data_IF_578080761706
#
_entry.id   IF_578080761706
#
_cell.length_a   1.000
_cell.length_b   1.000
_cell.length_c   1.000
_cell.angle_alpha   90.00
_cell.angle_beta   90.00
_cell.angle_gamma   90.00
#
_symmetry.space_group_name_H-M   'P 1'
#
loop_
_entity.id
_entity.type
_entity.pdbx_description
1 polymer ?
#
# COMPACT_ATOMS: atom_id res chain seq x y z
N UNK A 1 6.29 5.85 6.97
CA UNK A 1 6.67 4.05 6.87
C UNK A 1 5.69 3.45 6.51
N UNK A 2 5.62 2.20 5.21
CA UNK A 2 4.67 1.60 5.02
C UNK A 2 4.23 0.05 6.41
N UNK A 3 3.78 -0.21 6.97
CA UNK A 3 3.66 -0.83 7.93
C UNK A 3 3.44 -2.33 7.11
N UNK A 4 3.95 -3.37 7.50
CA UNK A 4 3.72 -4.97 7.00
C UNK A 4 2.43 -4.91 6.76
N UNK A 5 1.37 -4.74 7.40
CA UNK A 5 -0.06 -4.88 7.34
C UNK A 5 -0.28 -3.67 6.48
N UNK A 6 -0.09 -2.60 6.11
CA UNK A 6 -0.37 -1.72 4.98
C UNK A 6 0.31 -2.16 3.89
N UNK A 7 1.56 -2.93 3.76
CA UNK A 7 2.00 -3.21 2.90
C UNK A 7 1.30 -4.68 2.02
N UNK A 8 0.61 -5.72 2.41
CA UNK A 8 -0.06 -7.14 2.71
C UNK A 8 -1.12 -6.16 1.22
N UNK A 9 -2.33 -5.14 1.95
CA UNK A 9 -3.47 -4.90 2.04
C UNK A 9 -2.70 -4.34 0.56
N UNK A 10 -2.03 -3.65 0.29
CA UNK A 10 -1.75 -2.99 -1.22
C UNK A 10 -1.69 -4.20 -2.44
N UNK A 11 -0.75 -5.36 -1.59
CA UNK A 11 -0.35 -5.94 -2.84
C UNK A 11 -1.82 -6.83 -3.38
N UNK A 12 -2.67 -7.29 -2.29
CA UNK A 12 -4.00 -8.46 -2.53
C UNK A 12 -4.89 -7.23 -3.11
N UNK A 13 -5.03 -5.98 -3.18
CA UNK A 13 -5.84 -4.72 -3.68
C UNK A 13 -5.12 -5.13 -5.22
N UNK A 14 -3.93 -4.86 -5.57
CA UNK A 14 -2.98 -5.07 -6.69
C UNK A 14 -3.61 -6.15 -7.64
N UNK A 15 -3.13 -7.59 -6.90
CA UNK A 15 -3.98 -9.11 -7.42
C UNK A 15 -5.32 -9.08 -7.77
N UNK A 16 -6.06 -8.42 -7.09
CA UNK A 16 -7.81 -8.56 -7.28
C UNK A 16 -7.54 -7.21 -8.59
N UNK A 17 -7.27 -6.49 -8.29
CA UNK A 17 -6.91 -5.60 -9.85
C UNK A 17 -6.57 -6.41 -11.21
N UNK A 18 -5.44 -6.94 -11.02
CA UNK A 18 -5.10 -7.63 -11.92
C UNK A 18 -6.11 -8.94 -12.82
N UNK A 19 -6.87 -9.40 -11.47
CA UNK A 19 -7.67 -10.63 -11.95
C UNK A 19 -8.85 -9.91 -12.49
N UNK A 20 -9.46 -8.48 -12.33
CA UNK A 20 -10.28 -7.87 -12.91
C UNK A 20 -9.81 -7.76 -14.07
N UNK A 21 -9.19 -6.87 -14.57
CA UNK A 21 -8.54 -6.49 -15.65
C UNK A 21 -8.92 -7.67 -16.61
N UNK A 22 -7.97 -8.88 -16.28
CA UNK A 22 -8.03 -10.05 -16.93
C UNK A 22 -9.40 -10.65 -17.13
N UNK A 23 -10.55 -10.67 -16.52
CA UNK A 23 -11.70 -10.63 -17.13
C UNK A 23 -12.26 -10.43 -17.86
N UNK A 24 -11.92 -8.76 -17.92
CA UNK A 24 -12.31 -7.67 -18.28
C UNK A 24 -11.82 -7.77 -20.19
N UNK A 25 -11.16 -8.09 -19.94
CA UNK A 25 -10.20 -8.42 -21.58
C UNK A 25 -9.06 -9.14 -21.72
N UNK A 26 -9.72 -10.16 -22.08
CA UNK A 26 -9.07 -11.66 -22.22
C UNK A 26 -6.97 -11.42 -23.03
N UNK A 27 -7.19 -10.44 -23.96
CA UNK A 27 -6.10 -10.41 -24.32
C UNK A 27 -4.96 -9.38 -23.74
N UNK A 28 -5.50 -8.97 -21.97
CA UNK A 28 -4.63 -8.86 -21.12
C UNK A 28 -4.32 -9.63 -20.05
N UNK A 29 -5.06 -10.94 -19.87
CA UNK A 29 -4.85 -12.16 -18.99
C UNK A 29 -3.30 -12.43 -18.61
N UNK A 30 -2.71 -12.30 -19.75
CA UNK A 30 -1.38 -13.41 -19.91
C UNK A 30 -0.77 -11.66 -19.53
N UNK A 31 -0.94 -10.80 -19.62
CA UNK A 31 0.04 -9.72 -18.87
C UNK A 31 -0.36 -9.63 -16.78
N UNK A 32 -1.79 -9.64 -17.14
CA UNK A 32 -2.36 -9.69 -15.33
C UNK A 32 -1.50 -10.79 -14.88
N UNK A 33 -1.31 -11.98 -15.60
CA UNK A 33 -0.71 -13.28 -14.68
C UNK A 33 1.12 -12.68 -14.19
N UNK A 34 1.79 -11.89 -15.13
CA UNK A 34 2.90 -11.44 -14.97
C UNK A 34 2.96 -10.92 -13.76
N UNK A 35 2.06 -9.62 -14.37
CA UNK A 35 1.98 -8.72 -12.93
C UNK A 35 1.63 -9.32 -11.36
N UNK A 36 0.77 -10.32 -11.26
CA UNK A 36 0.38 -11.07 -10.14
C UNK A 36 1.89 -12.11 -9.68
N UNK A 37 2.80 -12.66 -10.65
CA UNK A 37 3.93 -12.95 -10.47
C UNK A 37 5.08 -12.21 -10.06
N UNK A 38 5.38 -10.61 -10.82
CA UNK A 38 5.89 -10.11 -10.19
C UNK A 38 5.58 -9.85 -8.88
N UNK A 39 4.80 -9.61 -8.27
CA UNK A 39 4.27 -8.71 -7.32
C UNK A 39 4.54 -9.56 -6.18
N UNK A 40 4.50 -11.23 -6.33
CA UNK A 40 4.54 -12.16 -5.27
C UNK A 40 6.08 -12.38 -5.62
N UNK A 41 7.28 -11.68 -6.49
CA UNK A 41 8.52 -11.94 -5.93
C UNK A 41 8.91 -10.50 -5.15
N UNK A 42 8.27 -9.96 -4.75
CA UNK A 42 8.54 -8.17 -4.18
C UNK A 42 8.71 -8.89 -2.61
N UNK A 43 10.05 -8.97 -2.24
CA UNK A 43 10.07 -8.57 -0.48
C UNK A 43 9.43 -7.99 0.18
N UNK A 44 8.90 -8.61 1.18
CA UNK A 44 8.18 -7.77 2.14
C UNK A 44 9.03 -6.11 2.84
N UNK A 45 8.61 -5.05 3.11
CA UNK A 45 9.32 -4.33 3.83
C UNK A 45 9.63 -4.64 5.01
N UNK A 46 10.92 -4.47 5.26
CA UNK A 46 11.66 -4.79 6.31
C UNK A 46 10.75 -4.60 7.47
N UNK A 47 10.58 -5.61 8.44
CA UNK A 47 9.69 -5.61 9.61
C UNK A 47 10.97 -5.09 10.45
N UNK A 48 10.35 -3.18 10.72
CA UNK A 48 11.29 -2.79 11.83
C UNK A 48 11.09 -3.45 13.16
N UNK A 49 11.90 -4.41 13.62
CA UNK A 49 12.64 -5.23 14.26
C UNK A 49 11.71 -4.06 15.94
N UNK A 50 10.83 -3.66 16.46
CA UNK A 50 10.61 -2.58 17.41
C UNK A 50 9.11 -2.53 18.05
N UNK A 51 8.00 -3.60 17.02
CA UNK A 51 6.80 -3.12 17.74
C UNK A 51 5.86 -5.01 18.12
N UNK A 52 6.53 -4.70 19.53
CA UNK A 52 6.12 -5.81 20.24
C UNK A 52 5.58 -5.23 21.45
N UNK A 53 5.00 -3.93 21.25
CA UNK A 53 4.20 -3.82 22.47
C UNK A 53 3.03 -2.49 22.39
N UNK A 54 1.84 -3.19 21.52
CA UNK A 54 0.56 -2.16 21.65
C UNK A 54 -0.03 -2.87 21.37
N UNK A 55 -0.55 -3.58 22.64
CA UNK A 55 -1.98 -3.93 22.76
C UNK A 55 -2.42 -2.60 23.63
N UNK A 56 -2.72 -1.68 23.27
CA UNK A 56 -3.69 -0.87 24.11
C UNK A 56 -4.42 0.12 23.01
N UNK A 57 -5.73 0.58 23.28
CA UNK A 57 -6.45 1.87 23.23
C UNK A 57 -6.94 1.85 21.51
N UNK A 58 -8.09 1.67 20.80
CA UNK A 58 -8.98 2.43 20.60
C UNK A 58 -9.58 3.65 21.39
N UNK A 59 -8.89 4.37 20.75
CA UNK A 59 -9.66 5.82 21.10
C UNK A 59 -8.97 7.47 20.30
N UNK A 60 -9.35 7.95 19.67
CA UNK A 60 -9.37 9.57 19.39
C UNK A 60 -8.57 9.75 17.98
N UNK A 61 -9.42 10.05 17.12
CA UNK A 61 -9.49 10.56 15.94
C UNK A 61 -8.84 12.12 16.34
N UNK A 62 -7.15 12.25 16.29
CA UNK A 62 -7.01 13.83 16.65
C UNK A 62 -6.46 14.18 15.13
N UNK A 63 -7.32 14.96 14.46
CA UNK A 63 -7.03 15.79 13.44
C UNK A 63 -6.09 16.97 13.68
N UNK A 64 -4.51 16.81 14.03
CA UNK A 64 -3.43 17.73 13.96
C UNK A 64 -3.10 18.56 12.63
N UNK A 65 -3.16 20.40 13.30
CA UNK A 65 -3.10 21.04 12.26
C UNK A 65 -2.51 20.91 11.03
N UNK A 66 -3.29 21.33 9.61
CA UNK A 66 -2.36 21.51 8.69
C UNK A 66 -1.32 22.33 8.20
N UNK A 67 -0.54 22.04 8.72
CA UNK A 67 0.99 22.69 7.68
C UNK A 67 0.92 23.04 6.68
N UNK A 68 -0.01 24.15 6.27
CA UNK A 68 0.16 24.53 5.09
C UNK A 68 1.62 25.47 5.02
N UNK A 69 2.42 24.42 4.26
CA UNK A 69 4.09 25.42 3.81
C UNK A 69 3.32 26.52 2.83
N UNK A 70 3.22 27.53 2.80
CA UNK A 70 3.33 28.70 2.10
C UNK A 70 4.86 28.87 1.38
N UNK A 71 4.93 28.26 0.18
CA UNK A 71 6.13 28.41 -1.10
C UNK A 71 5.84 30.58 -0.32
N UNK A 72 7.27 30.70 -0.17
CA UNK A 72 7.38 31.88 -0.48
C UNK A 72 7.62 32.32 -2.15
N UNK A 73 7.17 33.41 -2.85
CA UNK A 73 7.37 33.42 -3.92
C UNK A 73 8.43 34.44 -4.34
N UNK A 74 9.55 33.82 -5.02
CA UNK A 74 10.84 34.43 -5.50
C UNK A 74 10.29 34.19 -6.89
N UNK A 75 10.59 34.99 -7.69
CA UNK A 75 11.09 35.83 -8.98
C UNK A 75 10.25 36.41 -9.92
#
# INVERSE_FOLDING_TARGET
MTTSAQWQRTLDAVVELAEDIARISPDCADRAVQIVRLIRAVDPPARAVGDLDADDCLDELDVGPLRRSKTPDAV
#
